data_IF_068137147845
#
_entry.id   IF_068137147845
#
_cell.length_a   1.000
_cell.length_b   1.000
_cell.length_c   1.000
_cell.angle_alpha   90.00
_cell.angle_beta   90.00
_cell.angle_gamma   90.00
#
_symmetry.space_group_name_H-M   'P 1'
#
loop_
_entity.id
_entity.type
_entity.pdbx_description
1 polymer ?
#
# COMPACT_ATOMS: atom_id res chain seq x y z
N UNK A 1 18.02 41.44 -52.35
CA UNK A 1 17.17 41.78 -53.28
C UNK A 1 16.13 40.79 -53.97
N UNK A 2 14.87 40.95 -54.07
CA UNK A 2 13.45 40.24 -54.21
C UNK A 2 12.39 40.76 -53.73
N UNK A 3 11.81 41.31 -54.49
CA UNK A 3 10.36 42.45 -54.16
C UNK A 3 9.16 41.44 -54.27
N UNK A 4 8.16 41.71 -53.45
CA UNK A 4 6.73 41.77 -54.16
C UNK A 4 5.47 41.38 -54.97
N UNK A 5 4.25 40.37 -53.88
CA UNK A 5 3.42 40.23 -54.57
C UNK A 5 2.11 40.44 -53.65
N UNK A 6 1.55 41.75 -53.61
CA UNK A 6 -0.13 42.08 -53.17
C UNK A 6 -0.82 41.16 -52.35
N UNK A 7 -1.19 41.96 -51.52
CA UNK A 7 -2.79 42.45 -51.06
C UNK A 7 -4.05 42.02 -51.51
N UNK A 8 -5.10 42.11 -50.04
CA UNK A 8 -6.30 42.87 -50.16
C UNK A 8 -7.16 42.09 -48.59
N UNK A 9 -7.43 42.51 -47.48
CA UNK A 9 -8.29 43.45 -47.05
C UNK A 9 -10.16 42.23 -47.48
N UNK A 10 -10.54 42.36 -46.59
CA UNK A 10 -11.38 43.31 -45.43
C UNK A 10 -13.18 42.47 -44.56
N UNK A 11 -13.03 42.84 -43.34
CA UNK A 11 -14.01 42.48 -42.99
C UNK A 11 -15.28 41.91 -42.70
N UNK A 12 -15.88 41.14 -41.97
CA UNK A 12 -17.29 41.03 -41.71
C UNK A 12 -18.00 39.62 -40.13
N UNK A 13 -18.58 40.44 -39.67
CA UNK A 13 -19.25 40.02 -38.39
C UNK A 13 -20.42 40.53 -39.21
N UNK A 14 -21.70 39.86 -38.63
CA UNK A 14 -22.88 40.47 -37.84
C UNK A 14 -23.41 39.23 -37.24
N UNK A 15 -23.87 39.79 -35.80
CA UNK A 15 -24.83 39.53 -35.22
C UNK A 15 -26.32 40.09 -35.63
N UNK A 16 -27.73 39.92 -35.56
CA UNK A 16 -28.52 39.67 -34.46
C UNK A 16 -29.62 39.00 -34.01
N UNK A 17 -30.07 38.78 -32.92
CA UNK A 17 -31.30 39.47 -32.11
C UNK A 17 -32.34 38.09 -31.78
N UNK A 18 -33.41 38.37 -30.26
CA UNK A 18 -33.75 39.18 -30.01
C UNK A 18 -34.45 38.60 -28.56
N UNK A 19 -35.07 38.95 -27.62
CA UNK A 19 -35.23 40.45 -27.59
C UNK A 19 -35.56 40.62 -25.77
N UNK A 20 -35.47 41.56 -24.64
CA UNK A 20 -36.37 42.21 -23.76
C UNK A 20 -37.02 41.91 -23.05
N UNK A 21 -37.64 42.88 -22.01
CA UNK A 21 -37.37 43.78 -21.51
C UNK A 21 -38.11 43.77 -20.03
N UNK A 22 -37.71 44.83 -19.01
CA UNK A 22 -37.78 44.41 -17.56
C UNK A 22 -38.85 45.12 -17.37
N UNK A 23 -39.25 45.38 -16.09
CA UNK A 23 -40.21 46.00 -15.38
C UNK A 23 -40.77 46.29 -13.92
N UNK A 24 -40.45 47.07 -12.54
CA UNK A 24 -40.45 47.02 -11.26
C UNK A 24 -41.68 46.91 -10.43
N UNK A 25 -41.78 46.75 -9.64
CA UNK A 25 -42.14 47.27 -8.40
C UNK A 25 -42.23 47.03 -7.19
N UNK A 26 -42.03 46.99 -6.40
CA UNK A 26 -41.95 46.94 -4.62
C UNK A 26 -42.98 47.35 -4.38
N UNK A 27 -43.84 45.51 -3.05
CA UNK A 27 -44.72 46.27 -2.22
C UNK A 27 -44.15 45.65 -1.27
N UNK A 28 -44.24 46.61 0.19
CA UNK A 28 -43.46 46.18 1.96
C UNK A 28 -45.17 46.20 2.76
N UNK A 29 -45.66 44.99 3.09
CA UNK A 29 -46.46 45.13 4.53
C UNK A 29 -46.29 43.92 5.24
N UNK A 30 -46.33 44.73 6.24
CA UNK A 30 -46.36 43.63 7.84
C UNK A 30 -47.19 43.38 8.25
N UNK A 31 -48.00 42.32 8.25
CA UNK A 31 -48.55 42.38 9.75
C UNK A 31 -49.22 40.88 10.33
N UNK A 32 -48.25 40.48 11.46
CA UNK A 32 -49.19 39.32 12.67
C UNK A 32 -50.41 38.97 12.40
N UNK A 33 -50.93 37.76 13.06
CA UNK A 33 -51.45 37.15 14.09
C UNK A 33 -52.09 35.74 13.68
N UNK A 34 -51.83 34.67 14.94
CA UNK A 34 -51.36 34.15 15.66
C UNK A 34 -52.43 32.82 15.45
N UNK A 35 -51.52 31.70 15.77
CA UNK A 35 -52.14 30.96 16.59
C UNK A 35 -51.58 30.16 17.35
N UNK A 36 -51.15 30.22 18.11
CA UNK A 36 -51.21 29.14 19.84
C UNK A 36 -50.47 27.84 19.64
N UNK A 37 -49.78 28.10 21.10
CA UNK A 37 -48.91 27.46 21.55
C UNK A 37 -49.71 25.96 22.02
N UNK A 38 -49.24 24.75 21.44
CA UNK A 38 -49.41 23.51 22.54
C UNK A 38 -48.27 22.61 23.23
N UNK A 39 -48.12 22.54 24.00
CA UNK A 39 -46.77 22.13 24.84
C UNK A 39 -46.32 20.22 24.58
N UNK A 40 -45.42 20.31 24.50
CA UNK A 40 -44.37 19.02 24.61
C UNK A 40 -43.28 19.26 25.24
N UNK A 41 -43.14 19.26 26.99
CA UNK A 41 -41.91 19.41 27.34
C UNK A 41 -41.70 18.19 27.94
N UNK A 42 -39.98 18.04 27.99
CA UNK A 42 -39.28 16.19 28.31
C UNK A 42 -39.37 15.15 27.01
N UNK A 43 -38.50 14.78 26.77
CA UNK A 43 -37.09 14.82 27.61
C UNK A 43 -36.46 14.56 26.38
N UNK A 44 -35.36 15.52 26.95
CA UNK A 44 -33.82 15.50 27.05
C UNK A 44 -32.84 14.47 27.81
N UNK A 45 -32.88 13.44 27.67
CA UNK A 45 -32.32 12.36 28.31
C UNK A 45 -30.32 12.82 28.21
N UNK A 46 -29.93 13.61 29.51
CA UNK A 46 -28.87 13.51 29.53
C UNK A 46 -27.96 12.56 29.26
N UNK A 47 -27.03 12.46 29.07
CA UNK A 47 -26.31 11.05 28.69
C UNK A 47 -25.45 11.55 29.82
N UNK A 48 -25.43 11.05 30.69
CA UNK A 48 -24.09 11.40 31.69
C UNK A 48 -23.07 11.42 30.80
N UNK A 49 -22.06 12.25 30.42
CA UNK A 49 -21.07 11.92 30.70
C UNK A 49 -20.32 10.81 31.42
N UNK A 50 -19.56 9.28 30.77
CA UNK A 50 -18.87 8.40 31.17
C UNK A 50 -17.58 9.42 31.61
N UNK A 51 -17.51 9.65 33.13
CA UNK A 51 -16.77 10.29 34.02
C UNK A 51 -14.98 9.16 33.45
N UNK A 52 -14.35 9.00 32.64
CA UNK A 52 -13.12 8.53 32.59
C UNK A 52 -12.71 7.92 33.88
N UNK A 53 -12.70 6.48 34.31
CA UNK A 53 -12.09 5.93 35.64
C UNK A 53 -10.27 6.27 35.12
N UNK A 54 -9.88 7.51 36.35
CA UNK A 54 -8.66 7.19 36.53
C UNK A 54 -7.70 5.99 36.28
N UNK A 55 -7.19 5.83 35.44
CA UNK A 55 -5.90 5.06 35.31
C UNK A 55 -5.27 4.54 36.50
N UNK A 56 -5.34 3.23 36.78
CA UNK A 56 -4.31 3.01 37.71
C UNK A 56 -2.63 3.48 37.38
N UNK A 57 -2.04 3.66 38.33
CA UNK A 57 -0.41 3.14 37.65
C UNK A 57 -0.21 2.77 36.90
N UNK A 58 0.13 1.27 37.22
CA UNK A 58 0.25 -0.28 36.10
C UNK A 58 -0.66 -0.10 34.56
N UNK A 59 -1.77 0.42 35.21
CA UNK A 59 -2.44 1.09 33.49
C UNK A 59 -1.64 2.24 33.05
N UNK A 60 -0.94 3.29 33.65
CA UNK A 60 -0.36 4.20 33.22
C UNK A 60 0.74 4.45 32.70
N UNK A 61 1.63 3.31 33.42
CA UNK A 61 3.15 2.56 32.91
C UNK A 61 2.76 1.74 31.51
N UNK A 62 1.63 0.94 31.74
CA UNK A 62 1.35 0.33 30.20
C UNK A 62 1.49 0.82 28.93
N UNK A 63 0.35 2.18 29.39
CA UNK A 63 0.38 2.76 28.39
C UNK A 63 1.12 4.24 27.82
N UNK A 64 1.88 4.15 28.87
CA UNK A 64 3.33 5.05 28.53
C UNK A 64 4.31 4.07 27.72
N UNK A 65 4.39 2.73 28.01
CA UNK A 65 4.65 1.72 27.34
C UNK A 65 4.51 1.52 25.99
N UNK A 66 3.31 1.47 25.85
CA UNK A 66 2.77 0.90 24.17
C UNK A 66 3.15 2.71 23.63
N UNK A 67 3.09 3.69 24.24
CA UNK A 67 3.47 4.93 23.85
C UNK A 67 5.16 4.96 22.77
N UNK A 68 6.04 4.33 23.61
CA UNK A 68 7.17 4.31 23.57
C UNK A 68 7.17 3.56 22.29
N UNK A 69 6.60 2.14 22.60
CA UNK A 69 6.60 0.88 21.36
C UNK A 69 6.37 1.56 20.16
N UNK A 70 5.46 2.42 20.07
CA UNK A 70 4.55 2.86 18.73
C UNK A 70 5.52 3.73 18.43
N UNK A 71 6.08 4.43 18.87
CA UNK A 71 7.24 5.27 18.75
C UNK A 71 8.84 4.86 17.93
N UNK A 72 9.08 3.72 18.40
CA UNK A 72 10.16 3.30 17.97
C UNK A 72 10.02 2.13 16.63
N UNK A 73 8.36 1.75 16.53
CA UNK A 73 7.95 1.40 15.49
C UNK A 73 7.44 2.44 14.27
N UNK A 74 7.48 3.18 14.66
CA UNK A 74 7.14 4.39 13.66
C UNK A 74 8.37 4.41 12.99
N UNK A 75 9.35 4.55 14.23
CA UNK A 75 10.72 5.55 13.49
C UNK A 75 11.79 4.12 12.81
N UNK A 76 11.70 2.93 13.15
CA UNK A 76 11.69 1.75 12.30
C UNK A 76 11.18 1.46 10.87
N UNK A 77 10.26 1.97 10.87
CA UNK A 77 9.24 1.29 9.73
C UNK A 77 9.71 2.73 8.48
N UNK A 78 9.73 3.69 9.31
CA UNK A 78 10.27 4.85 8.23
C UNK A 78 11.90 4.48 7.60
N UNK A 79 12.50 4.18 8.39
CA UNK A 79 14.16 3.62 8.12
C UNK A 79 14.13 2.88 7.41
N UNK A 80 13.32 1.47 7.32
CA UNK A 80 13.20 0.38 6.45
C UNK A 80 12.96 1.00 5.11
N UNK A 81 12.29 2.22 5.10
CA UNK A 81 11.41 2.35 3.93
C UNK A 81 12.97 3.55 3.19
N UNK A 82 13.63 3.94 3.35
CA UNK A 82 14.74 5.29 3.40
C UNK A 82 16.06 4.10 3.24
N UNK A 83 16.45 2.93 3.56
CA UNK A 83 17.20 2.23 3.53
C UNK A 83 17.48 1.19 2.18
N UNK A 84 18.68 0.98 1.93
CA UNK A 84 18.63 -0.43 0.46
C UNK A 84 19.06 -1.88 1.57
N UNK A 85 18.28 -2.95 0.85
CA UNK A 85 18.50 -3.87 1.17
C UNK A 85 19.72 -4.54 2.08
N UNK A 86 20.54 -3.95 1.42
CA UNK A 86 21.74 -4.28 2.58
C UNK A 86 22.15 -3.69 4.00
N UNK A 87 21.76 -2.74 3.75
CA UNK A 87 22.06 -1.68 5.03
C UNK A 87 21.17 -2.14 6.29
N UNK A 88 20.13 -2.43 5.50
CA UNK A 88 18.40 -3.11 6.23
C UNK A 88 19.05 -4.32 6.86
N UNK A 89 19.72 -5.07 6.10
CA UNK A 89 20.12 -6.76 6.29
C UNK A 89 21.50 -6.75 7.45
N UNK A 90 22.41 -5.60 7.28
CA UNK A 90 23.28 -5.13 8.04
C UNK A 90 22.55 -4.66 9.79
N UNK A 91 21.89 -4.01 9.36
CA UNK A 91 21.24 -3.14 10.82
C UNK A 91 20.57 -4.28 11.54
N UNK A 92 19.83 -5.38 11.30
CA UNK A 92 18.99 -6.06 11.72
C UNK A 92 19.85 -7.39 12.17
N UNK A 93 20.94 -7.51 11.23
CA UNK A 93 22.14 -8.66 12.29
C UNK A 93 22.76 -7.87 12.86
N UNK A 94 23.25 -6.50 13.44
CA UNK A 94 23.95 -6.04 14.23
C UNK A 94 22.91 -5.79 15.80
N UNK A 95 21.59 -5.49 15.20
CA UNK A 95 20.23 -5.48 16.53
C UNK A 95 19.35 -6.35 16.04
N UNK A 96 19.29 -7.51 16.76
CA UNK A 96 18.50 -8.50 15.90
C UNK A 96 16.76 -8.51 16.43
N UNK A 97 17.30 -7.75 18.09
CA UNK A 97 16.24 -7.11 18.54
C UNK A 97 14.87 -5.89 17.44
N UNK A 98 15.25 -5.71 16.87
CA UNK A 98 14.86 -4.60 15.61
C UNK A 98 13.62 -5.48 15.05
N UNK A 99 13.86 -6.78 14.89
CA UNK A 99 12.80 -7.36 14.34
C UNK A 99 11.82 -7.36 14.87
N UNK A 100 11.82 -7.86 16.74
CA UNK A 100 10.71 -8.02 17.42
C UNK A 100 9.68 -6.79 17.45
N UNK A 101 10.68 -5.44 17.62
CA UNK A 101 10.12 -4.50 17.80
C UNK A 101 9.30 -4.08 16.85
N UNK A 102 9.48 -4.10 15.30
CA UNK A 102 9.07 -4.13 13.99
C UNK A 102 7.64 -4.77 13.88
N UNK A 103 8.03 -6.21 14.46
CA UNK A 103 6.40 -6.92 13.73
C UNK A 103 5.72 -7.19 14.97
N UNK A 104 6.43 -6.51 16.26
CA UNK A 104 5.36 -6.06 17.19
C UNK A 104 4.11 -5.37 17.00
N UNK A 105 4.51 -3.94 16.36
CA UNK A 105 4.22 -2.71 15.54
C UNK A 105 3.32 -2.94 14.67
N UNK A 106 4.02 -4.03 13.37
CA UNK A 106 3.09 -4.18 12.39
C UNK A 106 1.82 -5.08 12.44
N UNK A 107 2.11 -5.98 13.83
CA UNK A 107 1.07 -6.75 14.27
C UNK A 107 -0.39 -6.04 14.36
N UNK A 108 0.12 -4.88 15.33
CA UNK A 108 -1.05 -4.25 16.09
C UNK A 108 -1.36 -2.82 15.03
N UNK A 109 -0.90 -3.11 13.58
CA UNK A 109 -1.74 -2.53 12.70
C UNK A 109 -2.18 -3.47 11.72
N UNK A 110 -1.95 -4.69 11.48
CA UNK A 110 -2.32 -5.41 10.48
C UNK A 110 -3.52 -5.66 11.29
N UNK A 111 -3.50 -6.11 12.39
CA UNK A 111 -4.63 -6.82 13.27
C UNK A 111 -6.18 -5.55 13.33
N UNK A 112 -5.87 -4.65 12.90
CA UNK A 112 -7.26 -3.44 12.26
C UNK A 112 -7.70 -3.47 11.13
N UNK A 113 -7.20 -4.56 10.20
CA UNK A 113 -7.80 -4.62 8.66
C UNK A 113 -8.85 -5.81 8.65
N UNK A 114 -9.98 -5.55 8.10
CA UNK A 114 -10.84 -6.73 7.66
C UNK A 114 -10.32 -7.58 7.20
N UNK A 115 -9.19 -7.83 6.84
CA UNK A 115 -8.94 -8.93 5.90
C UNK A 115 -6.99 -8.72 5.58
N UNK A 116 -6.01 -10.23 5.99
CA UNK A 116 -5.28 -9.87 6.27
C UNK A 116 -4.42 -10.63 4.74
N UNK A 117 -4.23 -9.35 3.49
CA UNK A 117 -3.49 -9.94 2.31
C UNK A 117 -2.97 -11.37 2.13
N UNK A 118 -2.00 -12.22 2.83
CA UNK A 118 -1.58 -12.67 3.11
C UNK A 118 -2.31 -14.47 3.13
N UNK A 119 -3.66 -14.15 3.69
CA UNK A 119 -5.14 -15.00 3.96
C UNK A 119 -4.81 -15.44 2.13
N UNK A 120 -5.01 -14.39 1.01
CA UNK A 120 -5.61 -14.95 0.14
C UNK A 120 -4.44 -15.29 -1.05
N UNK A 121 -2.71 -15.37 -0.62
CA UNK A 121 -2.24 -15.80 -1.07
C UNK A 121 -1.67 -17.49 -0.50
N UNK A 122 -2.11 -17.50 0.84
CA UNK A 122 -2.37 -18.94 0.79
C UNK A 122 -3.35 -20.02 0.18
N UNK A 123 -4.90 -19.69 0.42
CA UNK A 123 -5.56 -20.17 -0.28
C UNK A 123 -5.39 -20.23 -1.82
N UNK A 124 -4.63 -19.36 -2.52
CA UNK A 124 -3.55 -19.37 -3.99
C UNK A 124 -3.04 -20.87 -3.59
N UNK A 125 -2.05 -20.69 -2.46
CA UNK A 125 -1.10 -21.78 -2.47
C UNK A 125 -1.36 -23.08 -2.76
N UNK A 126 -2.21 -23.38 -1.68
CA UNK A 126 -4.09 -24.50 -1.27
C UNK A 126 -3.88 -25.30 -2.52
N UNK A 127 -4.21 -24.22 -3.83
CA UNK A 127 -4.84 -24.69 -4.47
C UNK A 127 -3.66 -25.25 -6.06
N UNK A 128 -2.23 -25.07 -5.19
CA UNK A 128 -1.10 -25.55 -6.34
C UNK A 128 -0.74 -26.33 -5.38
N UNK A 129 -1.05 -27.24 -4.65
CA UNK A 129 0.12 -28.27 -3.75
C UNK A 129 0.89 -28.93 -4.12
N UNK A 130 1.27 -28.55 -5.51
CA UNK A 130 2.92 -28.98 -5.67
C UNK A 130 3.90 -28.05 -6.15
N UNK A 131 3.53 -26.97 -6.41
CA UNK A 131 4.41 -25.75 -6.49
C UNK A 131 5.20 -25.54 -5.23
N UNK A 132 6.34 -25.25 -5.32
CA UNK A 132 7.43 -24.69 -4.53
C UNK A 132 7.31 -23.35 -4.12
N UNK A 133 7.20 -22.35 -3.63
CA UNK A 133 7.14 -21.61 -3.35
C UNK A 133 8.30 -20.59 -2.63
N UNK A 134 8.21 -19.35 -2.89
CA UNK A 134 9.41 -18.67 -2.42
C UNK A 134 8.72 -17.47 -1.38
N UNK A 135 8.77 -17.26 -0.65
CA UNK A 135 8.24 -15.89 0.64
C UNK A 135 8.99 -14.79 1.03
N UNK A 136 9.45 -14.03 -0.02
CA UNK A 136 10.29 -13.05 0.67
C UNK A 136 9.79 -11.93 1.02
N UNK A 137 10.67 -11.85 2.82
CA UNK A 137 9.85 -10.63 3.69
C UNK A 137 9.05 -11.53 4.19
N UNK A 138 9.14 -12.60 4.87
CA UNK A 138 8.23 -13.91 5.20
C UNK A 138 7.63 -13.47 6.77
N UNK A 139 8.34 -12.72 7.52
CA UNK A 139 7.92 -12.42 8.82
C UNK A 139 8.08 -13.86 9.79
N UNK A 140 7.10 -13.80 10.48
CA UNK A 140 6.92 -15.03 11.56
C UNK A 140 6.53 -16.04 10.10
N UNK A 141 6.68 -16.01 9.28
CA UNK A 141 7.03 -17.25 8.39
C UNK A 141 5.39 -18.31 8.42
N UNK A 142 4.61 -17.52 8.26
CA UNK A 142 2.83 -17.62 8.77
C UNK A 142 2.58 -18.91 6.81
N UNK A 143 2.94 -18.09 5.76
CA UNK A 143 2.69 -18.96 5.35
C UNK A 143 2.86 -20.37 4.89
N UNK A 144 4.64 -20.45 5.09
CA UNK A 144 5.39 -21.87 5.24
C UNK A 144 4.27 -22.95 6.18
N UNK A 145 3.45 -22.37 7.54
CA UNK A 145 3.57 -22.97 8.46
C UNK A 145 1.95 -23.08 8.13
N UNK A 146 1.44 -22.78 7.14
CA UNK A 146 -0.36 -22.56 6.77
C UNK A 146 -0.69 -23.43 5.41
N UNK A 147 1.00 -24.19 5.00
CA UNK A 147 0.38 -25.08 3.30
C UNK A 147 1.31 -26.28 3.23
N UNK A 148 0.90 -27.27 3.01
CA UNK A 148 2.17 -28.24 2.85
C UNK A 148 3.36 -28.21 1.78
N UNK A 149 2.95 -27.50 1.29
CA UNK A 149 3.70 -26.70 0.14
C UNK A 149 5.72 -26.63 0.79
N UNK A 150 6.17 -27.17 -0.27
CA UNK A 150 8.10 -26.57 -0.33
C UNK A 150 7.47 -24.80 0.09
N UNK A 151 7.89 -24.39 1.29
CA UNK A 151 8.28 -22.96 1.24
C UNK A 151 9.70 -22.91 1.63
N UNK A 152 10.09 -21.61 1.07
CA UNK A 152 11.37 -21.07 1.15
C UNK A 152 11.18 -19.87 1.93
N UNK A 153 11.11 -19.73 3.00
CA UNK A 153 10.85 -18.24 3.91
C UNK A 153 12.51 -17.16 3.96
N UNK A 154 12.23 -16.46 3.35
CA UNK A 154 13.38 -15.25 3.31
C UNK A 154 12.97 -14.40 4.56
N UNK A 155 13.72 -13.91 5.06
CA UNK A 155 13.37 -12.32 6.26
C UNK A 155 15.17 -12.30 6.41
N UNK A 156 14.88 -10.33 6.70
CA UNK A 156 16.62 -10.15 7.29
C UNK A 156 16.68 -10.76 8.74
N UNK A 157 15.80 -11.26 9.69
CA UNK A 157 16.11 -12.03 10.92
C UNK A 157 15.24 -13.47 10.75
N UNK A 158 16.12 -14.70 10.87
CA UNK A 158 15.62 -15.91 11.49
C UNK A 158 15.19 -16.01 12.92
N UNK A 159 14.01 -16.23 13.55
CA UNK A 159 13.39 -16.35 14.59
C UNK A 159 12.97 -17.84 14.11
N UNK A 160 12.43 -18.46 13.61
CA UNK A 160 12.22 -19.80 13.66
C UNK A 160 13.24 -20.90 12.41
N UNK A 161 13.44 -22.04 12.69
CA UNK A 161 14.69 -23.01 11.68
C UNK A 161 14.18 -23.14 10.20
N UNK A 162 13.33 -23.03 10.17
CA UNK A 162 12.17 -22.62 8.21
C UNK A 162 12.81 -21.25 7.92
N UNK A 163 12.92 -20.37 8.61
CA UNK A 163 13.65 -19.24 8.26
C UNK A 163 14.95 -18.73 7.88
N UNK A 164 15.36 -18.45 6.74
CA UNK A 164 16.33 -18.36 5.88
C UNK A 164 16.57 -16.67 6.27
N UNK A 165 17.79 -16.30 6.98
CA UNK A 165 18.18 -14.64 7.24
C UNK A 165 19.01 -14.50 5.90
N UNK A 166 19.05 -13.69 5.55
CA UNK A 166 19.34 -12.86 4.30
C UNK A 166 18.88 -11.67 3.72
N UNK A 167 19.26 -10.72 3.14
CA UNK A 167 19.04 -10.13 2.03
C UNK A 167 18.05 -10.44 0.62
N UNK A 168 16.84 -9.74 0.67
CA UNK A 168 15.50 -10.58 -0.11
C UNK A 168 15.76 -10.10 -2.06
N UNK A 169 16.94 -9.31 -1.88
CA UNK A 169 17.68 -9.18 -2.91
C UNK A 169 18.91 -10.36 -3.86
N UNK A 170 18.97 -11.21 -2.96
CA UNK A 170 20.05 -12.19 -3.66
C UNK A 170 19.74 -13.34 -2.25
N UNK A 171 18.74 -14.44 -2.59
CA UNK A 171 18.33 -15.66 -1.55
C UNK A 171 19.24 -16.66 -2.21
N UNK A 172 19.02 -17.49 -1.37
CA UNK A 172 20.62 -18.90 -1.47
C UNK A 172 19.48 -19.73 -2.74
N UNK A 173 18.97 -19.53 -3.37
CA UNK A 173 18.18 -20.43 -4.25
C UNK A 173 18.78 -20.16 -5.95
N UNK A 174 18.51 -21.35 -6.89
CA UNK A 174 19.20 -21.27 -7.97
C UNK A 174 18.01 -20.56 -8.83
N UNK A 175 18.68 -20.26 -10.05
CA UNK A 175 17.67 -19.83 -11.37
C UNK A 175 16.57 -20.62 -11.39
N UNK A 176 15.38 -20.00 -11.62
CA UNK A 176 14.28 -21.31 -12.09
C UNK A 176 13.98 -22.20 -11.21
N UNK A 177 13.99 -22.19 -10.23
CA UNK A 177 14.49 -22.93 -8.65
C UNK A 177 12.57 -22.96 -8.21
N UNK A 178 11.50 -22.63 -8.00
CA UNK A 178 10.59 -22.01 -7.50
C UNK A 178 9.06 -21.73 -8.40
N UNK A 179 8.34 -22.23 -8.52
CA UNK A 179 6.85 -22.17 -9.23
C UNK A 179 6.20 -20.74 -8.63
N UNK A 180 6.12 -20.38 -7.10
CA UNK A 180 5.75 -19.62 -7.28
C UNK A 180 6.59 -18.22 -6.41
N UNK A 181 6.58 -16.88 -6.08
CA UNK A 181 6.88 -16.37 -5.92
C UNK A 181 6.20 -15.06 -4.94
N UNK A 182 5.95 -14.78 -3.81
CA UNK A 182 5.45 -13.91 -2.77
C UNK A 182 6.29 -12.52 -1.93
N UNK A 183 5.94 -11.38 -2.27
CA UNK A 183 5.86 -10.52 -1.30
C UNK A 183 4.50 -10.24 -0.61
N UNK A 184 4.44 -10.34 0.41
CA UNK A 184 3.26 -9.39 0.95
C UNK A 184 3.70 -8.56 2.14
N UNK A 185 3.35 -7.37 1.49
CA UNK A 185 3.85 -6.31 2.18
C UNK A 185 5.23 -6.16 2.56
N UNK A 186 6.04 -6.79 1.49
CA UNK A 186 7.32 -6.49 1.91
C UNK A 186 8.53 -5.65 0.92
N UNK A 187 7.72 -5.40 0.04
CA UNK A 187 8.19 -4.44 -1.11
C UNK A 187 8.92 -3.26 -0.60
N UNK A 188 9.91 -3.16 1.03
CA UNK A 188 10.16 -2.49 1.46
C UNK A 188 11.24 -1.94 0.70
N UNK A 189 12.27 -0.26 1.61
CA UNK A 189 13.29 0.35 1.02
C UNK A 189 13.34 1.01 -0.26
N UNK A 190 14.58 0.71 -0.71
CA UNK A 190 15.22 1.52 -1.97
C UNK A 190 15.32 0.73 -3.25
N UNK A 191 15.50 -1.07 -2.55
CA UNK A 191 16.42 -2.00 -3.25
C UNK A 191 15.14 -2.67 -3.89
N UNK A 192 13.85 -1.96 -4.04
CA UNK A 192 12.66 -2.74 -4.43
C UNK A 192 12.79 -3.29 -6.52
N UNK A 193 13.65 -3.03 -6.58
CA UNK A 193 14.04 -3.25 -8.40
C UNK A 193 15.00 -4.35 -8.14
N UNK A 194 16.03 -4.22 -7.62
CA UNK A 194 16.65 -5.51 -7.07
C UNK A 194 16.07 -6.89 -6.95
N UNK A 195 14.66 -6.54 -5.67
CA UNK A 195 13.91 -7.57 -5.21
C UNK A 195 12.84 -8.08 -6.20
N UNK A 196 12.52 -7.57 -7.72
CA UNK A 196 11.67 -7.76 -8.40
C UNK A 196 12.43 -8.28 -9.94
N UNK A 197 13.96 -7.89 -9.80
CA UNK A 197 15.13 -9.26 -10.14
C UNK A 197 15.13 -10.24 -9.88
N UNK A 198 15.55 -10.21 -8.18
CA UNK A 198 15.56 -11.91 -7.90
C UNK A 198 14.87 -12.73 -7.82
N UNK A 199 13.16 -12.52 -7.50
CA UNK A 199 12.02 -13.00 -7.84
C UNK A 199 11.67 -13.60 -9.33
N UNK A 200 12.84 -12.64 -10.17
CA UNK A 200 12.17 -12.90 -11.87
C UNK A 200 13.69 -14.06 -11.94
N UNK A 201 14.76 -14.20 -11.04
CA UNK A 201 15.75 -15.09 -11.50
C UNK A 201 15.66 -16.23 -10.77
N UNK A 202 14.94 -16.73 -9.96
CA UNK A 202 14.38 -17.62 -9.04
C UNK A 202 13.26 -18.64 -10.00
N UNK A 203 11.90 -17.27 -10.39
CA UNK A 203 11.13 -18.06 -10.86
C UNK A 203 11.26 -18.76 -12.10
N UNK A 204 10.85 -20.24 -12.34
CA UNK A 204 10.32 -21.01 -13.63
C UNK A 204 9.86 -19.90 -14.37
N UNK A 205 10.28 -20.01 -16.01
CA UNK A 205 9.43 -19.80 -17.08
C UNK A 205 7.62 -20.27 -16.50
N UNK A 206 7.40 -18.89 -16.77
CA UNK A 206 5.40 -19.73 -16.67
C UNK A 206 5.43 -19.01 -15.19
N UNK A 207 6.14 -19.33 -14.42
CA UNK A 207 6.13 -19.13 -12.37
C UNK A 207 4.94 -17.96 -12.17
N UNK A 208 4.62 -17.88 -11.21
CA UNK A 208 2.98 -16.96 -10.68
C UNK A 208 4.18 -16.05 -9.44
N UNK A 209 3.93 -14.64 -9.80
CA UNK A 209 4.64 -13.86 -8.82
C UNK A 209 2.82 -13.10 -8.14
N UNK A 210 2.90 -13.29 -7.07
CA UNK A 210 1.76 -12.59 -6.03
C UNK A 210 3.04 -11.75 -5.62
N UNK A 211 1.93 -9.90 -5.17
CA UNK A 211 2.25 -8.64 -4.90
C UNK A 211 1.37 -8.26 -4.02
N UNK A 212 1.44 -8.15 -2.44
CA UNK A 212 0.23 -7.00 -1.81
C UNK A 212 1.06 -6.36 -1.48
N UNK A 213 0.26 -4.77 -1.85
CA UNK A 213 1.19 -3.63 -1.09
C UNK A 213 -0.09 -2.46 -0.70
N UNK A 214 0.01 -2.07 0.26
CA UNK A 214 -0.33 -1.04 1.17
C UNK A 214 -0.77 -0.10 -0.13
N UNK A 215 -2.18 0.31 -0.90
CA UNK A 215 -2.64 1.31 -1.63
C UNK A 215 -2.02 2.80 -1.95
N UNK A 216 -1.72 3.34 -0.47
CA UNK A 216 -1.01 4.93 -0.65
C UNK A 216 0.33 4.68 -0.96
N UNK A 217 1.01 3.61 -0.94
CA UNK A 217 2.65 3.23 -1.01
C UNK A 217 2.73 3.75 -2.98
N UNK A 218 1.22 3.28 -3.63
CA UNK A 218 1.86 3.50 -5.17
C UNK A 218 1.80 5.12 -5.56
N UNK A 219 0.73 5.58 -4.74
CA UNK A 219 0.73 7.18 -5.04
C UNK A 219 2.00 8.31 -5.02
N UNK A 220 3.45 7.38 -5.23
CA UNK A 220 4.70 8.17 -5.71
C UNK A 220 4.76 8.50 -7.00
N UNK A 221 4.78 10.42 -7.18
CA UNK A 221 4.69 10.83 -8.38
C UNK A 221 6.03 10.12 -9.65
N UNK A 222 6.79 9.76 -9.06
CA UNK A 222 8.02 9.06 -9.86
C UNK A 222 7.27 7.26 -10.76
N UNK A 223 6.61 6.62 -9.70
CA UNK A 223 5.91 5.45 -9.91
C UNK A 223 4.96 5.54 -10.78
N UNK A 224 3.90 6.73 -11.22
CA UNK A 224 2.80 6.75 -11.83
C UNK A 224 1.85 5.53 -11.54
N UNK A 225 1.54 5.78 -10.12
CA UNK A 225 0.55 5.14 -9.48
C UNK A 225 0.78 3.80 -10.01
N UNK A 226 -0.63 2.69 -9.97
CA UNK A 226 -0.47 1.15 -9.56
C UNK A 226 -0.54 0.92 -11.41
N UNK A 227 -0.97 1.58 -12.47
CA UNK A 227 -0.75 1.35 -13.32
C UNK A 227 0.86 1.64 -13.96
N UNK A 228 1.59 2.58 -13.40
CA UNK A 228 2.97 2.98 -13.68
C UNK A 228 3.98 1.71 -13.25
N UNK A 229 3.68 1.00 -11.82
CA UNK A 229 3.93 -0.56 -10.85
C UNK A 229 3.86 -1.49 -12.29
N UNK A 230 2.71 -1.87 -12.46
CA UNK A 230 2.02 -2.82 -13.55
C UNK A 230 3.18 -3.18 -14.53
N UNK A 231 3.47 -1.18 -15.52
CA UNK A 231 3.95 -1.20 -16.45
C UNK A 231 5.19 -0.97 -16.39
N UNK A 232 5.96 -1.11 -15.13
CA UNK A 232 7.43 -1.49 -14.64
C UNK A 232 7.62 -2.72 -14.72
N UNK A 233 6.96 -3.53 -14.02
CA UNK A 233 7.16 -5.03 -13.74
C UNK A 233 6.79 -5.62 -15.38
N UNK A 234 6.06 -4.82 -16.44
CA UNK A 234 6.07 -5.83 -17.59
C UNK A 234 7.49 -5.58 -18.30
N UNK A 235 8.32 -4.19 -17.90
CA UNK A 235 9.84 -3.98 -18.70
C UNK A 235 10.44 -4.96 -17.96
N UNK A 236 10.77 -5.15 -16.54
CA UNK A 236 11.00 -6.42 -16.18
C UNK A 236 10.84 -7.88 -16.37
N UNK A 237 9.75 -7.84 -17.22
CA UNK A 237 9.59 -9.73 -17.79
C UNK A 237 8.71 -9.87 -16.75
N UNK A 238 7.53 -9.24 -16.57
CA UNK A 238 6.22 -9.95 -16.45
C UNK A 238 4.61 -9.79 -16.69
N UNK A 239 3.95 -10.59 -16.53
CA UNK A 239 2.94 -9.82 -17.21
C UNK A 239 1.70 -9.83 -16.49
N UNK A 240 0.84 -9.36 -16.07
CA UNK A 240 -0.29 -8.93 -15.28
C UNK A 240 -1.54 -9.57 -15.30
N UNK A 241 -1.96 -10.69 -15.41
CA UNK A 241 -3.01 -11.14 -15.42
C UNK A 241 -3.92 -11.24 -14.25
N UNK A 242 -3.67 -10.89 -13.23
CA UNK A 242 -4.95 -10.08 -12.13
C UNK A 242 -4.50 -9.29 -11.36
N UNK A 243 -5.24 -8.12 -10.94
CA UNK A 243 -5.27 -7.17 -10.19
C UNK A 243 -6.61 -7.04 -9.57
N UNK A 244 -6.23 -6.44 -8.43
CA UNK A 244 -7.57 -6.53 -6.96
C UNK A 244 -7.08 -5.51 -6.49
N UNK A 245 -8.21 -4.28 -6.61
CA UNK A 245 -8.22 -3.11 -6.09
C UNK A 245 -9.62 -3.19 -5.17
N UNK A 246 -10.20 -3.64 -4.95
CA UNK A 246 -11.22 -3.66 -4.18
C UNK A 246 -11.27 -3.24 -2.32
N UNK A 247 -10.41 -3.84 -1.67
CA UNK A 247 -10.06 -4.06 -0.71
C UNK A 247 -9.07 -2.12 -0.70
N UNK A 248 -9.74 -1.66 0.66
CA UNK A 248 -9.76 -0.02 0.78
C UNK A 248 -7.95 -0.18 1.03
N UNK A 249 -7.41 -0.67 1.99
CA UNK A 249 -5.64 -0.61 2.57
C UNK A 249 -4.81 -1.25 1.45
N UNK A 250 -4.78 -2.33 0.94
CA UNK A 250 -3.93 -2.77 0.07
C UNK A 250 -4.55 -3.25 -1.53
N UNK A 251 -3.78 -3.32 -2.38
CA UNK A 251 -3.85 -3.96 -3.50
C UNK A 251 -3.00 -5.60 -4.04
N UNK A 252 -3.93 -6.13 -4.70
CA UNK A 252 -3.25 -7.97 -4.84
C UNK A 252 -3.05 -7.43 -6.59
N UNK A 253 -1.61 -8.22 -6.51
CA UNK A 253 -1.26 -8.66 -7.86
C UNK A 253 -1.30 -10.15 -8.21
N UNK A 254 -1.10 -10.65 -9.56
CA UNK A 254 -1.27 -11.75 -9.84
C UNK A 254 -0.03 -11.26 -11.12
N UNK A 255 1.34 -11.54 -10.99
CA UNK A 255 1.75 -12.01 -12.42
C UNK A 255 2.45 -13.04 -12.85
N UNK A 256 2.96 -13.23 -13.73
CA UNK A 256 3.37 -14.10 -14.35
C UNK A 256 4.52 -13.95 -14.92
N UNK A 257 5.50 -14.63 -14.72
CA UNK A 257 7.03 -14.07 -15.24
C UNK A 257 6.88 -14.75 -17.00
N UNK A 258 7.32 -13.81 -17.49
CA UNK A 258 7.09 -13.82 -19.33
C UNK A 258 8.50 -14.40 -19.76
N UNK A 259 8.54 -14.23 -20.95
CA UNK A 259 9.65 -14.88 -22.03
C UNK A 259 10.41 -13.84 -22.51
N UNK A 260 10.20 -12.54 -22.12
CA UNK A 260 10.73 -11.27 -22.41
C UNK A 260 12.46 -11.33 -21.24
N UNK A 261 13.15 -10.87 -21.80
CA UNK A 261 14.39 -10.67 -20.97
C UNK A 261 14.08 -9.17 -20.59
N UNK A 262 14.23 -9.43 -19.39
CA UNK A 262 13.86 -8.14 -18.13
C UNK A 262 14.98 -6.68 -18.81
N UNK A 263 14.13 -5.70 -19.23
CA UNK A 263 14.86 -4.27 -19.33
C UNK A 263 15.50 -3.68 -18.06
N UNK A 264 16.52 -2.66 -18.24
CA UNK A 264 16.85 -2.16 -16.92
C UNK A 264 16.02 -0.81 -16.97
N UNK A 265 15.63 -1.09 -15.97
CA UNK A 265 14.57 -0.02 -15.36
C UNK A 265 15.40 0.56 -14.05
N UNK A 266 14.98 2.02 -14.10
CA UNK A 266 15.35 2.99 -13.10
C UNK A 266 14.83 2.31 -11.49
N UNK A 267 15.30 2.89 -10.41
CA UNK A 267 14.52 2.88 -8.92
C UNK A 267 12.82 2.55 -9.06
N UNK A 268 12.22 1.71 -8.40
CA UNK A 268 11.30 1.72 -8.05
C UNK A 268 10.85 1.92 -6.79
N UNK A 269 10.37 3.30 -6.71
CA UNK A 269 10.25 3.95 -5.78
C UNK A 269 8.21 4.15 -5.32
N UNK A 270 7.89 3.49 -4.37
CA UNK A 270 6.97 3.56 -3.47
C UNK A 270 7.10 4.69 -2.53
N UNK A 271 5.83 5.31 -2.38
CA UNK A 271 5.87 6.61 -0.44
C UNK A 271 5.88 4.72 0.42
N UNK A 272 6.59 5.69 1.02
CA UNK A 272 6.69 4.87 2.74
C UNK A 272 5.51 4.86 2.97
N UNK A 273 4.80 3.31 3.85
CA UNK A 273 3.70 3.44 4.40
C UNK A 273 3.51 4.41 5.75
N UNK A 274 3.01 5.00 5.67
CA UNK A 274 2.88 5.98 7.49
C UNK A 274 1.54 5.23 8.00
N UNK A 275 1.91 4.77 8.68
CA UNK A 275 0.51 4.07 10.01
C UNK A 275 0.46 5.25 10.61
N UNK A 276 -0.06 5.72 10.33
CA UNK A 276 -1.24 7.36 11.04
C UNK A 276 -2.00 6.77 12.21
N UNK A 277 -1.47 7.77 13.22
CA UNK A 277 -2.17 7.93 14.60
C UNK A 277 -3.86 8.18 13.91
N UNK A 278 -4.45 7.31 14.38
CA UNK A 278 -5.76 7.73 14.75
C UNK A 278 -6.83 7.93 15.86
#
# INVERSE_FOLDING_TARGET
MGKKGKKGAAKGKPAPSSGSKKVHQKHKTQQVAAVSKSQQKQQQSHGKGKKSKALTPAERLAEMRRKIDGGKFRMLNEQLYTTTGDDAFSTFQDDPELFDVYHQGFREMADKWPTNPLDTFIDFVKRHPKAVVADFGCGDARLAESVPNKVHSFDLVSRKPIVTACNIADVPLKDSSVDIGVYCLALMGTSVREYVREVYRVLKPGGVLKVAEVKSRFESESLGGIEGFVQTLRKMGFDCKHKDERNKMFVLFEFVKSTRRPQNVGPIEFKACEYKRR
#
